data_IF_042229025345
#
_entry.id   IF_042229025345
#
_cell.length_a   1.000
_cell.length_b   1.000
_cell.length_c   1.000
_cell.angle_alpha   90.00
_cell.angle_beta   90.00
_cell.angle_gamma   90.00
#
_symmetry.space_group_name_H-M   'P 1'
#
loop_
_entity.id
_entity.type
_entity.pdbx_description
1 polymer ?
#
# COMPACT_ATOMS: atom_id res chain seq x y z
N UNK A 1 0.88 10.03 -17.81
CA UNK A 1 0.87 8.82 -18.56
C UNK A 1 -0.01 8.44 -19.22
N UNK A 2 -1.21 8.38 -17.98
CA UNK A 2 -3.01 7.91 -18.80
C UNK A 2 -2.81 8.86 -20.01
N UNK A 3 -2.84 10.01 -20.28
CA UNK A 3 -3.36 11.05 -21.11
C UNK A 3 -2.46 10.80 -22.22
N UNK A 4 -1.31 10.35 -22.26
CA UNK A 4 -0.56 9.86 -23.42
C UNK A 4 -0.78 8.55 -24.01
N UNK A 5 -0.94 7.66 -23.21
CA UNK A 5 -1.46 6.60 -23.44
C UNK A 5 -2.72 5.77 -22.79
N UNK A 6 -4.08 6.48 -23.20
CA UNK A 6 -5.21 6.25 -22.46
C UNK A 6 -5.38 4.76 -22.20
N UNK A 7 -5.28 3.73 -23.76
CA UNK A 7 -5.25 2.39 -24.10
C UNK A 7 -4.33 1.66 -22.85
N UNK A 8 -3.39 2.00 -21.72
CA UNK A 8 -2.62 1.11 -21.15
C UNK A 8 -3.12 1.19 -19.90
N UNK A 9 -2.72 0.32 -18.92
CA UNK A 9 -2.61 -0.04 -17.65
C UNK A 9 -1.79 0.50 -17.26
N UNK A 10 -1.82 0.80 -16.01
CA UNK A 10 -0.80 2.11 -14.88
C UNK A 10 -0.97 0.67 -13.85
N UNK A 11 0.09 0.65 -13.37
CA UNK A 11 0.20 -0.57 -12.61
C UNK A 11 1.71 0.12 -11.34
N UNK A 12 1.53 0.33 -9.93
CA UNK A 12 2.43 0.46 -9.09
C UNK A 12 3.31 -0.73 -8.83
N UNK A 13 4.31 -0.67 -9.17
CA UNK A 13 5.06 -1.72 -9.11
C UNK A 13 6.13 -2.26 -7.94
N UNK A 14 6.17 -1.30 -7.22
CA UNK A 14 6.93 -1.12 -6.11
C UNK A 14 6.77 -0.41 -4.86
N UNK A 15 6.21 -0.38 -3.34
CA UNK A 15 5.84 0.42 -2.79
C UNK A 15 7.66 -0.36 -1.79
N UNK A 16 8.01 0.24 -0.73
CA UNK A 16 8.67 0.25 0.13
C UNK A 16 8.53 1.23 1.17
N UNK A 17 9.14 0.92 2.53
CA UNK A 17 9.10 1.96 3.88
C UNK A 17 10.83 1.17 3.99
N UNK A 18 11.84 2.35 3.96
CA UNK A 18 13.28 2.34 3.50
C UNK A 18 13.62 2.26 4.99
N UNK A 19 14.82 2.28 5.26
CA UNK A 19 15.59 2.89 6.24
C UNK A 19 14.83 1.82 7.86
N UNK A 20 15.03 0.33 7.78
CA UNK A 20 14.71 -0.77 8.63
C UNK A 20 12.99 -0.94 8.85
N UNK A 21 13.15 -1.48 9.98
CA UNK A 21 11.33 -2.39 10.06
C UNK A 21 10.49 -0.99 10.80
N UNK A 22 11.03 -0.21 11.61
CA UNK A 22 9.72 0.51 12.01
C UNK A 22 8.63 0.08 12.78
N UNK A 23 9.18 -0.70 13.60
CA UNK A 23 8.05 -1.62 14.64
C UNK A 23 7.69 -0.14 15.71
N UNK A 24 6.00 -0.47 15.63
CA UNK A 24 5.25 0.76 16.31
C UNK A 24 5.23 2.28 15.56
N UNK A 25 5.84 2.03 14.06
CA UNK A 25 5.62 3.35 13.93
C UNK A 25 4.54 3.42 13.03
N UNK A 26 3.28 4.66 12.71
CA UNK A 26 2.39 5.10 12.60
C UNK A 26 2.49 5.86 11.20
N UNK A 27 3.79 6.79 11.60
CA UNK A 27 3.68 7.72 10.49
C UNK A 27 4.65 6.96 8.81
N UNK A 28 4.66 6.14 9.06
CA UNK A 28 5.17 5.57 7.70
C UNK A 28 3.81 5.20 7.07
N UNK A 29 3.49 4.08 7.63
CA UNK A 29 1.98 3.90 6.88
C UNK A 29 1.20 4.83 6.69
N UNK A 30 1.14 5.93 7.12
CA UNK A 30 -0.20 6.80 6.53
C UNK A 30 0.40 7.23 4.90
N UNK A 31 2.01 7.28 4.60
CA UNK A 31 2.97 7.96 3.17
C UNK A 31 1.96 6.64 2.29
N UNK A 32 1.72 5.27 3.17
CA UNK A 32 1.32 4.26 2.18
C UNK A 32 -0.38 4.78 1.89
N UNK A 33 -0.77 5.08 2.31
CA UNK A 33 -2.27 5.30 2.28
C UNK A 33 -2.65 6.42 1.65
N UNK A 34 -1.74 7.82 1.52
CA UNK A 34 -2.03 8.63 0.71
C UNK A 34 -1.83 8.15 -0.88
N UNK A 35 -0.34 7.47 -1.11
CA UNK A 35 0.43 6.77 -2.09
C UNK A 35 -0.93 6.45 -2.73
N UNK A 36 -1.57 5.12 -2.06
CA UNK A 36 -1.97 4.11 -2.59
C UNK A 36 -3.38 5.01 -2.88
N UNK A 37 -4.22 5.92 -2.10
CA UNK A 37 -5.24 6.82 -2.65
C UNK A 37 -4.96 7.44 -3.64
N UNK A 38 -3.61 8.46 -3.95
CA UNK A 38 -3.42 9.35 -5.18
C UNK A 38 -3.16 8.04 -6.06
N UNK A 39 -2.63 7.03 -6.59
CA UNK A 39 -2.26 6.25 -7.07
C UNK A 39 -3.67 5.70 -7.79
N UNK A 40 -4.78 5.47 -7.03
CA UNK A 40 -5.89 5.11 -7.64
C UNK A 40 -7.06 5.51 -8.39
N UNK A 41 -6.51 7.38 -7.51
CA UNK A 41 -7.28 8.49 -8.06
C UNK A 41 -6.45 8.61 -9.42
N UNK A 42 -5.52 8.33 -9.77
CA UNK A 42 -4.76 8.54 -10.39
C UNK A 42 -4.46 7.83 -11.80
N UNK A 43 -5.68 6.43 -12.15
CA UNK A 43 -6.01 5.24 -13.02
C UNK A 43 -4.79 4.63 -12.77
N UNK A 44 -4.17 4.38 -11.65
CA UNK A 44 -3.34 3.19 -11.51
C UNK A 44 -4.61 2.16 -11.13
N UNK A 45 -3.99 0.45 -11.55
CA UNK A 45 -5.14 -0.62 -11.80
C UNK A 45 -4.86 -1.36 -10.81
N UNK A 46 -3.54 -1.10 -10.12
CA UNK A 46 -2.66 -2.09 -9.05
C UNK A 46 -2.00 -1.62 -8.15
N UNK A 47 -1.52 -2.25 -7.22
CA UNK A 47 -0.22 -1.65 -6.05
C UNK A 47 0.28 -2.89 -5.52
N UNK A 48 1.58 -2.72 -5.64
CA UNK A 48 2.77 -3.69 -5.31
C UNK A 48 3.38 -3.52 -4.24
N UNK A 49 3.54 -4.04 -2.97
CA UNK A 49 4.85 -3.24 -1.92
C UNK A 49 5.83 -4.13 -2.31
N UNK A 50 7.06 -4.27 -1.64
CA UNK A 50 8.28 -4.47 -1.63
C UNK A 50 8.02 -6.10 -1.17
N UNK A 51 8.17 -6.07 -0.10
CA UNK A 51 7.97 -8.02 0.61
C UNK A 51 7.10 -7.78 1.54
N UNK A 52 6.27 -8.97 1.83
CA UNK A 52 5.77 -9.48 2.53
C UNK A 52 6.09 -10.01 3.92
N UNK A 53 7.06 -10.53 4.01
CA UNK A 53 7.84 -11.07 5.36
C UNK A 53 9.35 -10.85 5.30
N UNK A 54 9.76 -9.85 6.46
CA UNK A 54 10.84 -9.82 6.77
C UNK A 54 11.31 -10.48 8.21
N UNK A 55 12.57 -10.48 8.44
CA UNK A 55 13.27 -10.66 9.76
C UNK A 55 13.08 -9.38 10.75
N UNK A 56 13.63 -9.40 11.97
CA UNK A 56 13.78 -8.02 12.87
C UNK A 56 14.91 -6.88 12.08
N UNK A 57 15.88 -7.43 11.25
CA UNK A 57 16.84 -6.92 11.13
C UNK A 57 15.99 -5.45 9.41
N UNK A 58 14.93 -6.33 8.79
CA UNK A 58 15.18 -5.69 7.73
C UNK A 58 15.43 -6.11 6.25
N UNK A 59 15.09 -6.05 4.97
CA UNK A 59 15.72 -6.20 3.74
C UNK A 59 15.43 -5.96 2.97
N UNK A 60 16.38 -6.64 1.50
CA UNK A 60 16.94 -8.25 1.63
C UNK A 60 18.11 -7.81 2.13
N UNK A 61 18.55 -6.79 2.12
CA UNK A 61 20.00 -6.65 3.00
C UNK A 61 21.19 -7.07 2.23
N UNK A 62 21.29 -7.30 0.46
CA UNK A 62 22.24 -7.49 -0.09
C UNK A 62 23.16 -6.20 -0.65
N UNK A 63 22.72 -4.60 -0.06
CA UNK A 63 23.49 -3.65 -0.63
C UNK A 63 22.92 -2.81 0.67
N UNK A 64 23.14 -3.23 1.95
CA UNK A 64 22.78 -2.47 2.97
C UNK A 64 21.05 -1.59 2.81
N UNK A 65 20.51 -2.49 1.89
CA UNK A 65 19.34 -2.30 2.35
C UNK A 65 18.47 -2.83 3.36
N UNK A 66 17.75 -1.98 4.10
CA UNK A 66 17.03 -2.26 5.44
C UNK A 66 15.70 -1.52 5.00
N UNK A 67 14.51 -2.19 3.91
CA UNK A 67 13.17 -2.14 4.17
C UNK A 67 12.34 -2.77 5.28
N UNK A 68 11.11 -2.63 5.61
CA UNK A 68 10.13 -2.63 6.05
C UNK A 68 9.46 -4.02 5.41
N UNK A 69 8.52 -4.57 5.94
CA UNK A 69 7.33 -5.27 5.19
C UNK A 69 6.01 -5.06 6.01
N UNK A 70 5.28 -5.26 5.46
CA UNK A 70 4.09 -5.84 6.57
C UNK A 70 3.81 -6.84 7.53
N UNK A 71 4.52 -7.95 7.44
CA UNK A 71 4.71 -8.79 8.55
C UNK A 71 6.55 -9.06 8.84
N UNK A 72 6.62 -8.61 10.36
CA UNK A 72 8.14 -9.00 10.49
C UNK A 72 8.04 -10.16 12.02
N UNK A 73 9.05 -10.97 11.35
CA UNK A 73 9.49 -12.05 12.22
C UNK A 73 10.84 -12.06 13.25
N UNK A 74 10.65 -11.88 14.59
CA UNK A 74 11.62 -11.53 15.41
C UNK A 74 12.46 -13.26 15.59
N UNK A 75 12.94 -13.67 15.23
CA UNK A 75 13.63 -14.74 14.96
C UNK A 75 14.15 -15.56 16.09
N UNK A 76 14.63 -14.87 17.19
CA UNK A 76 15.02 -15.33 18.16
C UNK A 76 14.21 -15.99 19.35
N UNK A 77 12.58 -14.86 19.31
CA UNK A 77 11.48 -15.86 20.04
C UNK A 77 9.95 -16.49 19.13
N UNK A 78 10.53 -16.59 17.73
CA UNK A 78 9.36 -16.77 16.81
C UNK A 78 7.60 -15.94 16.36
N UNK A 79 8.13 -14.81 17.04
CA UNK A 79 7.17 -13.72 17.45
C UNK A 79 6.73 -13.05 16.08
N UNK A 80 5.60 -13.13 15.45
CA UNK A 80 4.87 -12.17 14.02
C UNK A 80 4.72 -11.44 14.64
N UNK A 81 4.96 -9.98 14.19
CA UNK A 81 4.64 -8.87 14.21
C UNK A 81 3.73 -8.13 12.96
N UNK A 82 2.30 -7.72 13.30
CA UNK A 82 2.25 -7.07 11.97
C UNK A 82 2.33 -5.68 12.24
N UNK A 83 2.78 -4.85 10.83
CA UNK A 83 3.25 -3.45 11.31
C UNK A 83 2.00 -3.05 10.88
N UNK A 84 2.27 -1.46 10.58
CA UNK A 84 0.98 -0.03 9.98
C UNK A 84 1.16 -0.46 8.67
N UNK A 85 2.26 -0.87 7.51
CA UNK A 85 1.60 -1.35 6.46
C UNK A 85 0.47 -2.71 5.83
N UNK A 86 1.06 -3.46 7.00
CA UNK A 86 -0.79 -4.25 6.98
C UNK A 86 -1.61 -4.09 7.53
N UNK A 87 -2.14 -2.80 7.93
CA UNK A 87 -3.30 -2.09 8.03
C UNK A 87 -3.33 -1.88 6.77
N UNK A 88 -2.89 -0.47 6.73
CA UNK A 88 -3.14 0.77 5.20
C UNK A 88 -3.19 -0.25 4.17
N UNK A 89 -2.49 -0.88 4.03
CA UNK A 89 -2.50 -2.21 2.79
C UNK A 89 -3.98 -3.29 2.88
N UNK A 90 -4.06 -3.40 4.00
CA UNK A 90 -5.75 -4.07 4.12
C UNK A 90 -6.90 -3.15 3.76
N UNK A 91 -6.64 -2.04 4.25
CA UNK A 91 -7.96 -1.46 3.81
C UNK A 91 -8.20 -1.26 2.59
N UNK A 92 -7.68 -1.68 1.42
CA UNK A 92 -7.58 -1.45 0.53
C UNK A 92 -8.01 -2.45 -0.29
N UNK A 93 -7.15 -3.90 0.10
CA UNK A 93 -6.80 -5.36 -0.50
C UNK A 93 -7.79 -5.80 -0.06
N UNK A 94 -8.88 -5.56 1.39
CA UNK A 94 -9.96 -6.47 1.67
C UNK A 94 -11.07 -5.94 0.76
N UNK A 95 -11.19 -4.81 0.61
CA UNK A 95 -12.30 -4.22 0.06
C UNK A 95 -12.65 -4.08 -1.35
N UNK A 96 -11.32 -3.76 -1.89
CA UNK A 96 -11.38 -3.52 -3.17
C UNK A 96 -11.32 -4.62 -4.18
N UNK A 97 -12.46 -4.98 -4.82
CA UNK A 97 -12.19 -6.19 -5.04
C UNK A 97 -12.06 -6.25 -6.74
N UNK A 98 -11.31 -7.04 -6.99
CA UNK A 98 -10.96 -7.30 -8.57
C UNK A 98 -12.16 -7.24 -10.07
N UNK A 99 -12.08 -6.28 -10.35
CA UNK A 99 -13.30 -5.77 -11.68
C UNK A 99 -13.38 -4.78 -10.55
N UNK A 100 -13.72 -3.99 -9.32
CA UNK A 100 -14.03 -2.66 -9.49
C UNK A 100 -13.46 -1.50 -9.60
N UNK A 101 -14.48 -0.95 -10.12
CA UNK A 101 -14.17 0.59 -11.06
C UNK A 101 -14.47 2.01 -9.89
N UNK A 102 -13.20 2.59 -10.16
CA UNK A 102 -12.91 3.89 -9.12
C UNK A 102 -14.62 4.78 -9.75
N UNK A 103 -15.03 5.10 -8.92
CA UNK A 103 -16.46 6.49 -9.09
C UNK A 103 -15.64 7.67 -8.29
N UNK A 104 -17.02 8.57 -8.65
CA UNK A 104 -15.88 9.98 -8.72
C UNK A 104 -16.32 10.14 -7.01
N UNK A 105 -15.25 10.85 -6.47
CA UNK A 105 -15.30 11.03 -4.67
C UNK A 105 -14.51 12.14 -4.58
N UNK A 106 -15.31 12.86 -3.95
CA UNK A 106 -14.47 13.84 -3.22
C UNK A 106 -14.86 14.98 -1.87
N UNK A 107 -13.91 15.52 -1.72
CA UNK A 107 -14.07 15.94 0.11
C UNK A 107 -13.66 17.59 -0.06
N UNK A 108 -14.40 17.69 0.66
CA UNK A 108 -14.27 19.58 0.76
C UNK A 108 -13.71 20.06 1.78
N UNK A 109 -12.36 19.59 1.90
CA UNK A 109 -11.14 19.79 2.40
C UNK A 109 -9.55 19.50 1.79
N UNK A 110 -8.83 20.09 1.75
CA UNK A 110 -7.72 19.56 0.79
C UNK A 110 -6.61 18.63 1.46
N UNK A 111 -6.91 18.70 3.33
CA UNK A 111 -6.40 17.41 3.60
C UNK A 111 -6.76 16.35 4.47
N UNK A 112 -7.68 15.95 3.71
CA UNK A 112 -8.52 14.74 3.76
C UNK A 112 -8.44 14.03 2.17
N UNK A 113 -8.04 12.89 2.54
CA UNK A 113 -7.74 11.86 1.26
C UNK A 113 -8.62 10.78 1.01
N UNK A 114 -9.29 10.78 0.30
CA UNK A 114 -10.27 10.20 -0.27
C UNK A 114 -10.33 9.28 -1.24
N UNK A 115 -10.69 7.62 -1.81
CA UNK A 115 -11.03 7.44 -2.92
C UNK A 115 -12.30 6.52 -2.70
N UNK A 116 -12.98 5.87 -3.64
CA UNK A 116 -14.30 5.36 -3.87
C UNK A 116 -14.22 3.93 -5.09
N UNK A 117 -14.74 3.06 -5.00
CA UNK A 117 -14.93 2.34 -6.20
C UNK A 117 -16.36 1.56 -5.97
N UNK A 118 -16.67 1.28 -6.61
CA UNK A 118 -18.17 0.15 -6.85
C UNK A 118 -17.65 -1.18 -7.01
N UNK A 119 -17.79 -1.94 -6.43
CA UNK A 119 -17.55 -3.58 -6.57
C UNK A 119 -18.07 -4.14 -7.48
N UNK A 120 -18.10 -5.27 -8.21
CA UNK A 120 -19.06 -5.53 -9.25
C UNK A 120 -20.20 -6.80 -8.39
N UNK A 121 -20.18 -6.82 -7.11
CA UNK A 121 -21.23 -6.95 -6.33
C UNK A 121 -22.39 -6.14 -5.99
N UNK A 122 -21.87 -4.82 -6.23
CA UNK A 122 -22.98 -3.57 -6.05
C UNK A 122 -22.19 -2.91 -4.34
N UNK A 123 -21.50 -3.23 -3.78
CA UNK A 123 -21.45 -2.86 -2.91
C UNK A 123 -20.11 -1.78 -2.95
N UNK A 124 -20.04 -0.29 -1.97
CA UNK A 124 -19.43 1.08 -2.33
C UNK A 124 -18.09 1.01 -1.39
#
# INVERSE_FOLDING_TARGET
>A
VHDAWPDKHLLFTEGCQECGTHLGSWAVGERYARSIIADLNNWTEGWIDWNLLLDETGGPNHVSNFCSAPLIVETARGAVHTLNSWHYIGHFSRFLRPGSRRVLCATTRDDLHATAALNPDGSL
#
